data_IF_115385428893
#
_entry.id   IF_115385428893
#
_cell.length_a   1.000
_cell.length_b   1.000
_cell.length_c   1.000
_cell.angle_alpha   90.00
_cell.angle_beta   90.00
_cell.angle_gamma   90.00
#
_symmetry.space_group_name_H-M   'P 1'
#
loop_
_entity.id
_entity.type
_entity.pdbx_description
1 polymer ?
#
# COMPACT_ATOMS: atom_id res chain seq x y z
N UNK A 1 -39.02 -36.72 45.15
CA UNK A 1 -38.58 -36.85 44.06
C UNK A 1 -39.08 -34.91 43.39
N UNK A 2 -37.83 -34.56 43.39
CA UNK A 2 -37.70 -33.25 42.39
C UNK A 2 -36.40 -33.15 42.29
N UNK A 3 -35.74 -33.40 41.36
CA UNK A 3 -34.44 -33.29 41.08
C UNK A 3 -33.55 -33.87 39.57
N UNK A 4 -33.94 -33.01 38.84
CA UNK A 4 -33.97 -33.39 37.12
C UNK A 4 -33.95 -32.53 35.96
N UNK A 5 -34.33 -30.93 36.73
CA UNK A 5 -34.28 -29.84 35.78
C UNK A 5 -32.81 -28.32 35.79
N UNK A 6 -32.11 -28.68 36.43
CA UNK A 6 -31.60 -27.70 36.98
C UNK A 6 -29.95 -28.35 35.66
N UNK A 7 -29.70 -29.61 35.69
CA UNK A 7 -28.37 -29.81 34.22
C UNK A 7 -29.11 -29.71 33.15
N UNK A 8 -29.89 -29.61 32.19
CA UNK A 8 -30.23 -29.43 31.05
C UNK A 8 -30.04 -27.83 30.85
N UNK A 9 -29.88 -26.99 31.60
CA UNK A 9 -29.78 -25.37 31.46
C UNK A 9 -28.01 -25.16 31.34
N UNK A 10 -27.41 -25.25 32.29
CA UNK A 10 -25.82 -25.59 31.94
C UNK A 10 -25.24 -25.94 31.08
N UNK A 11 -25.83 -26.90 30.41
CA UNK A 11 -25.19 -27.84 29.08
C UNK A 11 -25.11 -26.80 27.94
N UNK A 12 -26.50 -26.09 28.05
CA UNK A 12 -27.08 -25.30 26.60
C UNK A 12 -26.13 -23.92 26.94
N UNK A 13 -25.70 -23.36 27.47
CA UNK A 13 -24.94 -22.04 28.32
C UNK A 13 -23.70 -22.56 27.64
N UNK A 14 -22.71 -23.43 27.80
CA UNK A 14 -21.19 -23.53 27.22
C UNK A 14 -20.97 -23.82 25.77
N UNK A 15 -21.93 -24.14 24.99
CA UNK A 15 -22.21 -24.07 23.58
C UNK A 15 -21.88 -22.97 22.95
N UNK A 16 -22.53 -21.92 23.07
CA UNK A 16 -22.47 -20.62 22.60
C UNK A 16 -21.42 -19.69 22.62
N UNK A 17 -20.51 -20.10 23.29
CA UNK A 17 -18.49 -19.48 24.04
C UNK A 17 -17.39 -19.81 22.60
N UNK A 18 -18.12 -20.88 21.76
CA UNK A 18 -16.62 -21.37 21.01
C UNK A 18 -16.85 -20.81 19.61
N UNK A 19 -17.50 -19.55 19.05
CA UNK A 19 -17.86 -19.37 18.14
C UNK A 19 -17.65 -17.78 18.35
N UNK A 20 -16.39 -17.19 18.71
CA UNK A 20 -15.74 -15.68 18.75
C UNK A 20 -14.43 -15.36 17.86
N UNK A 21 -13.97 -16.68 17.43
CA UNK A 21 -12.55 -16.25 16.74
C UNK A 21 -12.76 -15.16 15.08
N UNK A 22 -13.70 -15.58 14.56
CA UNK A 22 -14.58 -14.79 13.50
C UNK A 22 -14.75 -13.44 13.35
N UNK A 23 -15.05 -12.81 14.43
CA UNK A 23 -15.19 -11.19 14.75
C UNK A 23 -14.83 -10.37 14.63
N UNK A 24 -13.11 -10.58 14.79
CA UNK A 24 -12.04 -9.59 14.37
C UNK A 24 -12.36 -8.91 12.80
N UNK A 25 -12.17 -7.82 13.22
CA UNK A 25 -12.54 -6.70 12.06
C UNK A 25 -11.09 -7.28 11.01
N UNK A 26 -11.35 -7.51 9.39
CA UNK A 26 -10.41 -7.37 8.49
C UNK A 26 -10.29 -6.38 7.74
N UNK A 27 -9.54 -5.66 7.21
CA UNK A 27 -9.29 -4.28 5.87
C UNK A 27 -8.51 -4.91 5.21
N UNK A 28 -9.28 -4.41 3.83
CA UNK A 28 -8.41 -4.68 2.54
C UNK A 28 -8.22 -3.56 1.79
N UNK A 29 -7.12 -3.34 1.40
CA UNK A 29 -6.57 -2.13 0.75
C UNK A 29 -6.29 -3.06 -0.45
N UNK A 30 -6.85 -1.89 -1.87
CA UNK A 30 -6.10 -2.36 -2.69
C UNK A 30 -6.47 -0.98 -3.94
N UNK A 31 -5.01 -0.25 -4.94
CA UNK A 31 -5.24 0.39 -5.62
C UNK A 31 -5.98 -0.32 -6.60
N UNK A 32 -6.70 0.22 -7.68
CA UNK A 32 -7.19 -0.19 -8.98
C UNK A 32 -6.00 -0.46 -9.84
N UNK A 33 -6.05 -1.84 -10.41
CA UNK A 33 -4.44 -2.28 -11.20
C UNK A 33 -5.36 -3.05 -12.24
N UNK A 34 -4.48 -2.90 -13.23
CA UNK A 34 -4.95 -3.90 -14.26
C UNK A 34 -4.20 -5.27 -13.96
N UNK A 35 -3.06 -5.55 -12.95
CA UNK A 35 -2.24 -6.65 -12.52
C UNK A 35 -2.74 -7.41 -11.38
N UNK A 36 -2.55 -8.29 -11.52
CA UNK A 36 -2.80 -9.31 -10.74
C UNK A 36 -1.78 -9.56 -9.11
N UNK A 37 -0.59 -9.55 -9.82
CA UNK A 37 0.70 -9.38 -8.82
C UNK A 37 1.28 -8.78 -9.09
N UNK A 38 2.17 -8.79 -7.62
CA UNK A 38 4.06 -8.11 -8.20
C UNK A 38 4.60 -8.75 -9.03
N UNK A 39 4.50 -9.82 -9.61
CA UNK A 39 5.03 -10.61 -10.37
C UNK A 39 4.78 -10.08 -11.92
N UNK A 40 3.41 -9.72 -12.42
CA UNK A 40 2.65 -9.72 -13.53
C UNK A 40 3.03 -8.17 -13.23
N UNK A 41 3.16 -7.29 -12.57
CA UNK A 41 3.70 -5.75 -12.90
C UNK A 41 5.25 -6.15 -12.99
N UNK A 42 5.70 -6.43 -12.74
CA UNK A 42 7.46 -6.83 -13.06
C UNK A 42 7.49 -7.28 -14.38
N UNK A 43 6.79 -8.28 -14.91
CA UNK A 43 6.97 -8.80 -16.47
C UNK A 43 6.88 -7.43 -17.24
N UNK A 44 5.21 -6.87 -16.92
CA UNK A 44 4.67 -5.73 -17.76
C UNK A 44 6.37 -4.70 -17.47
N UNK A 45 6.22 -4.11 -16.49
CA UNK A 45 7.36 -3.12 -16.47
C UNK A 45 8.99 -3.78 -16.79
N UNK A 46 9.04 -4.85 -16.91
CA UNK A 46 10.41 -5.56 -17.82
C UNK A 46 10.09 -5.16 -19.39
N UNK A 47 8.98 -5.60 -19.90
CA UNK A 47 8.89 -5.40 -21.23
C UNK A 47 8.80 -4.05 -21.90
N UNK A 48 8.13 -2.83 -21.00
CA UNK A 48 8.80 -1.37 -21.51
C UNK A 48 10.33 -1.23 -22.04
N UNK A 49 11.02 -1.01 -22.78
CA UNK A 49 12.37 -0.48 -23.18
C UNK A 49 12.85 1.04 -23.10
N UNK A 50 13.34 1.16 -22.51
CA UNK A 50 14.39 3.04 -22.83
C UNK A 50 14.57 2.76 -24.61
N UNK A 51 14.40 4.13 -25.56
CA UNK A 51 15.02 4.11 -26.31
C UNK A 51 13.87 3.18 -27.57
N UNK A 52 13.00 2.89 -27.26
CA UNK A 52 12.21 1.48 -28.34
C UNK A 52 10.61 2.01 -27.77
N UNK A 53 10.57 1.76 -26.55
CA UNK A 53 8.70 2.08 -26.21
C UNK A 53 8.35 3.26 -26.60
N UNK A 54 6.99 3.35 -27.23
CA UNK A 54 6.57 4.64 -27.36
C UNK A 54 5.73 4.57 -26.37
N UNK A 55 4.78 6.14 -26.09
CA UNK A 55 3.66 6.30 -24.98
C UNK A 55 2.44 5.37 -25.05
N UNK A 56 2.03 5.12 -26.39
CA UNK A 56 0.51 4.45 -26.86
C UNK A 56 1.46 2.54 -26.39
N UNK A 57 2.34 2.29 -26.80
CA UNK A 57 2.57 1.11 -26.44
C UNK A 57 2.92 0.65 -24.49
N UNK A 58 3.16 1.74 -24.06
CA UNK A 58 3.57 1.88 -22.59
C UNK A 58 2.28 1.99 -22.22
N UNK A 59 1.46 2.47 -22.69
CA UNK A 59 -0.18 2.79 -22.22
C UNK A 59 -0.89 0.93 -22.69
N UNK A 60 -0.90 0.45 -23.37
CA UNK A 60 -1.00 -0.76 -23.76
C UNK A 60 -0.29 -2.08 -22.86
N UNK A 61 0.65 -2.02 -22.50
CA UNK A 61 1.37 -2.28 -21.27
C UNK A 61 0.43 -2.52 -19.80
N UNK A 62 -0.31 -1.82 -19.91
CA UNK A 62 -1.04 -1.08 -18.10
C UNK A 62 -0.23 0.17 -17.98
N UNK A 63 0.20 0.61 -18.56
CA UNK A 63 0.61 2.13 -17.52
C UNK A 63 -0.10 3.04 -18.23
N UNK A 64 -1.27 3.18 -18.12
CA UNK A 64 -1.89 4.57 -18.57
C UNK A 64 -2.07 5.53 -17.55
N UNK A 65 -1.87 6.17 -16.87
CA UNK A 65 -2.32 7.58 -16.22
C UNK A 65 -4.08 8.01 -16.66
N UNK A 66 -4.29 7.98 -17.68
CA UNK A 66 -5.42 8.22 -17.44
C UNK A 66 -6.72 7.44 -17.19
N UNK A 67 -6.27 6.51 -17.09
CA UNK A 67 -7.27 4.81 -17.01
C UNK A 67 -7.11 4.12 -15.70
N UNK A 68 -5.55 4.44 -15.17
CA UNK A 68 -5.72 4.04 -13.83
C UNK A 68 -5.92 5.31 -13.02
N UNK A 69 -6.59 4.95 -11.67
CA UNK A 69 -6.59 6.09 -10.78
C UNK A 69 -5.37 6.07 -9.78
N UNK A 70 -4.74 5.34 -9.68
CA UNK A 70 -2.97 5.57 -9.39
C UNK A 70 -1.58 6.20 -10.03
N UNK A 71 -2.11 6.38 -11.59
CA UNK A 71 -1.40 7.27 -11.53
C UNK A 71 -0.62 8.44 -12.06
N UNK A 72 0.38 9.04 -11.94
CA UNK A 72 0.79 10.83 -12.43
C UNK A 72 1.26 10.77 -12.80
N UNK A 73 1.43 12.14 -13.42
CA UNK A 73 2.03 12.93 -14.88
C UNK A 73 3.10 13.50 -13.72
N UNK A 74 4.20 13.32 -14.07
CA UNK A 74 5.75 14.27 -13.75
C UNK A 74 5.53 14.96 -14.96
N UNK A 75 5.69 16.39 -14.54
CA UNK A 75 6.84 17.59 -15.52
C UNK A 75 7.80 17.45 -15.25
N UNK A 76 9.20 17.99 -16.42
CA UNK A 76 10.06 18.07 -16.02
C UNK A 76 10.70 17.95 -14.79
N UNK A 77 10.01 19.59 -14.09
CA UNK A 77 10.49 19.69 -12.93
C UNK A 77 10.33 18.86 -11.53
N UNK A 78 9.26 17.83 -11.82
CA UNK A 78 8.99 17.21 -10.90
C UNK A 78 10.08 15.80 -10.90
N UNK A 79 10.60 15.79 -12.70
CA UNK A 79 11.57 14.66 -12.84
C UNK A 79 13.18 14.87 -12.14
N UNK A 80 13.32 16.25 -12.47
CA UNK A 80 14.40 16.90 -11.87
C UNK A 80 14.64 17.16 -10.29
N UNK A 81 13.72 17.25 -9.41
CA UNK A 81 13.63 16.94 -8.24
C UNK A 81 13.51 15.43 -7.82
N UNK A 82 12.95 14.73 -8.07
CA UNK A 82 13.18 13.59 -8.16
C UNK A 82 14.40 12.25 -8.09
N UNK A 83 15.22 13.05 -9.37
CA UNK A 83 16.03 12.04 -9.98
C UNK A 83 17.80 13.26 -9.44
N UNK A 84 17.24 14.27 -9.38
CA UNK A 84 19.01 15.17 -9.19
C UNK A 84 19.23 15.60 -7.73
N UNK A 85 20.11 15.43 -7.08
CA UNK A 85 20.18 15.89 -5.91
C UNK A 85 21.44 16.90 -5.76
N UNK A 86 21.43 17.98 -4.94
CA UNK A 86 22.14 19.05 -4.99
C UNK A 86 23.67 18.91 -4.39
N UNK A 87 24.25 17.64 -4.08
CA UNK A 87 25.70 17.14 -4.36
C UNK A 87 26.11 16.06 -5.18
N UNK A 88 25.23 16.09 -6.13
CA UNK A 88 25.44 14.49 -7.36
C UNK A 88 25.39 15.49 -8.83
N UNK A 89 27.00 15.46 -9.27
CA UNK A 89 27.17 15.72 -10.45
C UNK A 89 26.05 14.79 -11.57
N UNK A 90 25.53 16.05 -12.59
CA UNK A 90 24.99 15.79 -13.63
C UNK A 90 25.59 14.28 -14.61
N UNK A 91 26.74 14.24 -14.50
CA UNK A 91 27.64 13.25 -15.06
C UNK A 91 27.17 11.94 -14.40
N UNK A 92 26.53 11.84 -13.02
CA UNK A 92 26.62 10.30 -12.62
C UNK A 92 24.79 9.94 -12.61
N UNK A 93 24.23 10.98 -13.55
CA UNK A 93 22.93 10.79 -13.61
C UNK A 93 22.57 10.12 -14.97
N UNK A 94 22.00 8.69 -14.94
CA UNK A 94 21.43 8.17 -16.26
C UNK A 94 21.15 8.74 -17.59
N UNK A 95 21.87 8.63 -19.00
CA UNK A 95 21.41 8.67 -19.57
C UNK A 95 20.04 9.62 -20.28
N UNK A 96 19.43 9.02 -19.76
CA UNK A 96 17.59 9.04 -20.19
C UNK A 96 17.09 9.96 -19.47
N UNK A 97 18.09 10.63 -18.13
CA UNK A 97 17.77 11.42 -16.89
C UNK A 97 17.92 13.00 -17.58
N UNK A 98 19.74 12.51 -18.36
CA UNK A 98 20.09 13.83 -18.69
C UNK A 98 19.16 14.55 -19.77
N UNK A 99 19.11 13.63 -21.04
CA UNK A 99 17.86 13.88 -22.30
C UNK A 99 17.00 14.45 -21.39
N UNK A 100 15.94 13.63 -21.01
CA UNK A 100 14.87 14.82 -20.02
C UNK A 100 15.02 16.21 -19.86
N UNK A 101 16.21 16.76 -19.03
CA UNK A 101 16.16 17.68 -18.46
C UNK A 101 16.82 18.77 -19.72
N UNK A 102 17.64 18.14 -20.29
CA UNK A 102 17.82 18.82 -21.69
C UNK A 102 17.07 19.12 -22.09
N UNK A 103 15.81 18.15 -22.78
CA UNK A 103 14.44 18.03 -23.72
C UNK A 103 13.51 19.09 -22.76
N UNK A 104 13.76 19.48 -21.73
CA UNK A 104 12.71 20.41 -20.44
C UNK A 104 10.97 20.43 -20.94
N UNK A 105 10.84 21.18 -21.67
CA UNK A 105 8.87 20.71 -22.20
C UNK A 105 8.35 19.62 -22.39
N UNK A 106 9.71 19.16 -23.07
CA UNK A 106 9.25 18.15 -24.23
C UNK A 106 9.29 16.67 -23.20
N UNK A 107 9.99 16.60 -22.28
CA UNK A 107 9.74 15.66 -20.99
C UNK A 107 8.75 15.41 -20.38
N UNK A 108 7.99 14.17 -20.15
CA UNK A 108 7.25 13.73 -19.11
C UNK A 108 7.32 13.02 -18.58
N UNK A 109 6.92 12.66 -17.22
CA UNK A 109 6.94 11.60 -16.42
C UNK A 109 5.63 11.04 -16.35
N UNK A 110 5.76 9.58 -15.99
CA UNK A 110 4.24 9.00 -15.43
C UNK A 110 4.97 7.98 -14.05
N UNK A 111 4.28 8.07 -13.09
CA UNK A 111 4.28 7.73 -11.75
C UNK A 111 3.35 7.09 -11.51
N UNK A 112 3.48 5.44 -11.03
CA UNK A 112 2.65 4.56 -10.77
C UNK A 112 2.54 3.62 -9.45
N UNK A 113 1.46 3.80 -8.84
CA UNK A 113 1.83 3.37 -7.40
C UNK A 113 0.71 2.09 -7.25
N UNK A 114 0.87 0.88 -7.52
CA UNK A 114 -0.05 -0.69 -7.49
C UNK A 114 0.61 -1.36 -5.84
N UNK A 115 -0.33 -1.55 -5.07
CA UNK A 115 -0.42 -2.18 -4.15
C UNK A 115 -1.56 -3.35 -3.88
N UNK A 116 -1.32 -4.49 -2.96
CA UNK A 116 -2.76 -4.86 -2.45
C UNK A 116 -2.39 -5.20 -1.04
N UNK A 117 -2.72 -5.33 -0.17
CA UNK A 117 -2.74 -5.08 1.49
C UNK A 117 -4.05 -6.18 2.02
N UNK A 118 -3.71 -7.29 2.52
CA UNK A 118 -4.84 -7.60 3.54
C UNK A 118 -4.28 -7.22 5.20
N UNK A 119 -5.27 -6.85 5.71
CA UNK A 119 -4.78 -6.32 7.18
C UNK A 119 -5.69 -7.12 8.11
N UNK A 120 -5.67 -8.33 8.87
CA UNK A 120 -6.17 -8.90 9.72
C UNK A 120 -5.75 -8.44 11.13
N UNK A 121 -6.97 -8.70 12.00
CA UNK A 121 -7.01 -8.57 13.67
C UNK A 121 -6.50 -10.36 13.44
N UNK A 122 -5.68 -10.43 14.76
CA UNK A 122 -4.57 -10.63 15.40
C UNK A 122 -4.53 -11.23 16.94
N UNK A 123 -4.94 -12.16 17.89
CA UNK A 123 -4.63 -12.25 18.85
C UNK A 123 -6.03 -12.18 19.90
N UNK A 124 -6.11 -11.78 21.18
CA UNK A 124 -7.16 -11.95 22.06
C UNK A 124 -8.17 -11.06 21.80
N UNK A 125 -9.62 -11.66 21.45
CA UNK A 125 -10.75 -10.71 21.10
C UNK A 125 -11.18 -9.60 22.45
N UNK A 126 -10.75 -10.23 23.90
CA UNK A 126 -11.19 -9.32 24.53
C UNK A 126 -10.30 -8.36 25.05
N UNK A 127 -8.99 -8.67 24.75
CA UNK A 127 -7.98 -7.49 25.02
C UNK A 127 -7.67 -6.44 23.46
N UNK A 128 -8.45 -6.56 22.47
CA UNK A 128 -9.04 -5.61 21.32
C UNK A 128 -9.76 -5.43 21.53
N UNK A 129 -11.11 -5.70 22.26
CA UNK A 129 -13.00 -4.93 22.04
C UNK A 129 -12.39 -4.10 23.99
N UNK A 130 -11.63 -4.41 24.45
CA UNK A 130 -11.22 -3.60 25.63
C UNK A 130 -9.89 -2.56 25.21
N UNK A 131 -9.78 -2.46 23.81
CA UNK A 131 -8.58 -1.29 23.70
C UNK A 131 -7.24 -1.70 24.80
N UNK A 132 -6.60 -2.50 25.55
CA UNK A 132 -5.57 -3.13 25.78
C UNK A 132 -4.40 -3.50 24.92
N UNK A 133 -4.74 -4.20 24.02
CA UNK A 133 -3.64 -4.26 22.71
C UNK A 133 -4.59 -4.96 21.34
N UNK A 134 -4.14 -4.10 20.47
CA UNK A 134 -3.91 -4.74 19.34
C UNK A 134 -3.32 -4.51 18.29
N UNK A 135 -3.37 -6.18 18.04
CA UNK A 135 -2.36 -7.01 16.84
C UNK A 135 -3.13 -6.78 15.40
N UNK A 136 -2.29 -6.54 14.52
CA UNK A 136 -2.68 -6.35 12.96
C UNK A 136 -1.80 -7.30 12.46
N UNK A 137 -2.03 -7.99 11.67
CA UNK A 137 -1.22 -9.04 10.71
C UNK A 137 -1.37 -8.44 9.20
N UNK A 138 -0.30 -7.58 8.66
CA UNK A 138 -0.44 -7.13 7.52
C UNK A 138 0.07 -8.07 6.24
N UNK A 139 -0.36 -8.53 5.03
CA UNK A 139 -0.15 -9.35 4.32
C UNK A 139 -0.17 -8.65 2.84
N UNK A 140 0.82 -8.74 2.02
CA UNK A 140 0.06 -8.26 0.19
C UNK A 140 1.83 -7.71 -0.36
N UNK A 141 1.16 -7.27 -0.90
CA UNK A 141 2.93 -6.40 -2.13
C UNK A 141 2.51 -5.06 -2.38
N UNK A 142 3.90 -4.27 -2.75
CA UNK A 142 3.46 -3.27 -3.02
C UNK A 142 4.75 -2.80 -4.54
N UNK A 143 4.32 -2.06 -5.64
CA UNK A 143 5.05 -1.91 -6.32
C UNK A 143 5.13 -0.52 -6.98
N UNK A 144 6.24 0.17 -7.42
CA UNK A 144 6.03 1.47 -7.65
C UNK A 144 7.12 1.41 -9.00
N UNK A 145 6.57 2.10 -10.17
CA UNK A 145 7.25 2.50 -11.39
C UNK A 145 7.47 4.14 -11.64
N UNK A 146 8.40 4.75 -12.59
CA UNK A 146 8.49 5.83 -12.62
C UNK A 146 8.87 5.24 -14.24
N UNK A 147 8.72 5.88 -15.12
CA UNK A 147 8.50 5.94 -16.36
C UNK A 147 9.28 7.88 -17.08
N UNK A 148 10.02 8.01 -17.73
CA UNK A 148 10.60 8.82 -18.18
C UNK A 148 10.52 9.37 -19.59
N UNK A 149 9.82 10.33 -20.40
CA UNK A 149 9.65 10.13 -21.66
C UNK A 149 9.94 11.36 -22.34
N UNK A 150 10.48 11.38 -23.67
CA UNK A 150 10.98 12.61 -24.28
C UNK A 150 10.49 12.34 -25.82
N UNK A 151 9.35 13.25 -26.06
CA UNK A 151 9.41 13.54 -27.60
C UNK A 151 8.07 12.02 -27.53
N UNK A 152 7.88 11.53 -26.62
CA UNK A 152 6.42 10.36 -26.93
C UNK A 152 7.35 9.04 -26.66
N UNK A 153 8.93 9.25 -26.78
CA UNK A 153 9.60 7.31 -26.83
C UNK A 153 10.01 7.91 -24.93
N UNK A 154 10.11 6.37 -24.26
CA UNK A 154 10.43 6.29 -23.21
C UNK A 154 12.28 6.00 -23.41
N UNK A 155 12.85 7.05 -22.17
CA UNK A 155 14.41 7.54 -22.33
C UNK A 155 14.65 6.68 -20.83
N UNK A 156 13.67 6.44 -19.93
CA UNK A 156 14.49 6.32 -18.50
C UNK A 156 13.17 5.55 -18.27
N UNK A 157 13.38 4.42 -17.26
CA UNK A 157 12.43 3.68 -16.43
C UNK A 157 13.14 3.14 -15.16
N UNK A 158 12.46 3.43 -13.78
CA UNK A 158 12.92 2.85 -12.50
C UNK A 158 11.76 1.91 -11.88
N UNK A 159 11.94 1.18 -11.56
CA UNK A 159 10.97 0.69 -10.19
C UNK A 159 11.25 0.44 -8.65
N UNK A 160 10.62 0.29 -7.91
CA UNK A 160 10.95 -0.01 -6.31
C UNK A 160 9.72 -0.91 -6.08
N UNK A 161 9.73 -1.22 -4.64
CA UNK A 161 8.55 -2.34 -4.40
C UNK A 161 8.98 -3.79 -3.47
N UNK A 162 7.60 -3.52 -2.51
CA UNK A 162 7.99 -4.83 -1.72
C UNK A 162 7.18 -6.22 -2.23
N UNK A 163 7.58 -7.37 -3.19
CA UNK A 163 7.20 -8.46 -3.17
C UNK A 163 6.17 -8.92 -2.81
N UNK A 164 6.69 -9.09 -1.15
CA UNK A 164 5.87 -9.58 0.09
C UNK A 164 6.31 -9.19 1.11
N UNK A 165 5.40 -8.16 1.54
CA UNK A 165 5.22 -7.72 2.63
C UNK A 165 4.59 -8.64 3.83
N UNK A 166 5.29 -8.69 4.80
CA UNK A 166 4.73 -9.62 6.36
C UNK A 166 5.32 -9.12 7.09
N UNK A 167 4.43 -8.23 7.91
CA UNK A 167 4.53 -7.42 9.26
C UNK A 167 3.38 -8.05 10.22
N UNK A 168 3.37 -7.49 11.43
CA UNK A 168 2.21 -7.32 12.74
C UNK A 168 2.77 -6.36 13.81
N UNK A 169 2.01 -5.50 13.02
CA UNK A 169 2.23 -3.94 13.77
C UNK A 169 1.36 -4.82 15.33
N UNK A 170 1.75 -4.08 16.15
CA UNK A 170 1.47 -3.94 17.84
C UNK A 170 0.89 -3.10 18.48
N UNK A 171 -0.01 -2.41 18.56
CA UNK A 171 -0.34 -1.66 19.19
C UNK A 171 -0.80 -1.83 21.21
N UNK A 172 -0.24 -1.56 22.21
CA UNK A 172 -0.58 -1.60 23.44
C UNK A 172 -1.08 -0.48 23.98
N UNK A 173 -2.21 -0.52 24.81
CA UNK A 173 -2.58 0.51 25.41
C UNK A 173 -2.83 0.02 27.00
N UNK A 174 -1.90 0.32 27.28
CA UNK A 174 -1.94 -0.16 29.23
C UNK A 174 -2.97 0.32 30.05
N UNK A 175 -3.57 1.35 30.04
CA UNK A 175 -4.36 1.89 30.82
C UNK A 175 -5.96 1.76 30.22
N UNK A 176 -5.54 0.97 28.84
CA UNK A 176 -7.26 -0.15 28.14
C UNK A 176 -7.93 1.76 27.77
N UNK A 177 -9.23 1.37 27.63
CA UNK A 177 -10.80 2.52 27.22
C UNK A 177 -10.06 3.49 28.26
N UNK A 178 -9.57 3.87 29.36
CA UNK A 178 -9.25 5.44 30.10
C UNK A 178 -8.08 6.15 29.35
N UNK A 179 -7.23 5.58 28.31
CA UNK A 179 -6.40 6.53 27.94
C UNK A 179 -6.83 7.00 26.72
N UNK A 180 -8.01 7.03 26.51
CA UNK A 180 -8.50 7.16 25.18
C UNK A 180 -9.60 8.98 25.89
N UNK A 181 -9.92 8.89 27.22
CA UNK A 181 -10.56 9.96 27.59
C UNK A 181 -9.91 10.66 28.20
N UNK A 182 -8.63 10.90 28.43
CA UNK A 182 -8.10 11.85 28.57
C UNK A 182 -7.49 12.81 27.55
N UNK A 183 -7.73 12.50 26.32
CA UNK A 183 -7.57 13.69 25.03
C UNK A 183 -8.65 14.38 25.05
N UNK A 184 -9.94 13.78 25.36
CA UNK A 184 -11.02 14.10 25.02
C UNK A 184 -11.47 15.07 26.16
N UNK A 185 -11.14 15.57 27.53
CA UNK A 185 -10.93 16.37 28.12
C UNK A 185 -9.72 17.56 27.92
N UNK A 186 -8.68 17.20 27.39
CA UNK A 186 -7.63 18.02 26.75
C UNK A 186 -8.45 19.50 25.58
N UNK A 187 -9.08 18.87 25.00
CA UNK A 187 -9.25 19.49 23.84
C UNK A 187 -10.80 20.37 24.06
N UNK A 188 -11.31 20.21 25.07
CA UNK A 188 -12.74 21.02 25.76
C UNK A 188 -12.36 22.20 26.65
N UNK A 189 -11.24 22.43 26.96
CA UNK A 189 -10.42 22.90 28.09
C UNK A 189 -9.80 24.12 27.01
N UNK A 190 -9.41 24.30 26.30
CA UNK A 190 -9.13 24.93 24.89
C UNK A 190 -10.15 25.95 24.40
#
# INVERSE_FOLDING_TARGET
MSGGRCSTFVVLSAGLLAGCGSLLPSEHAETLSPFGDYTDTEIRFSQAAPGKTTRPELFSLGFDPLTQGNGRMLSFIDVRLMFVQPNIPLSYLPDGIVKCLEAKDRCIGYAFEFSKTDTQRVGSFWADVLNFSKNRAVQGWAFRAVFVLVDDTLVHKVSSGEPNIRRIDSKKNPLGPIQGAGEFFSDQLK
#
